data_IF_193389840396
#
_entry.id   IF_193389840396
#
_cell.length_a   1.000
_cell.length_b   1.000
_cell.length_c   1.000
_cell.angle_alpha   90.00
_cell.angle_beta   90.00
_cell.angle_gamma   90.00
#
_symmetry.space_group_name_H-M   'P 1'
#
loop_
_entity.id
_entity.type
_entity.pdbx_description
1 polymer ?
#
# COMPACT_ATOMS: atom_id res chain seq x y z
N UNK A 1 15.71 -4.81 -32.28
CA UNK A 1 15.87 -4.25 -30.96
C UNK A 1 14.23 -4.06 -30.44
N UNK A 2 14.01 -5.35 -30.06
CA UNK A 2 12.26 -5.59 -29.43
C UNK A 2 11.90 -4.69 -28.11
N UNK A 3 11.14 -3.63 -28.46
CA UNK A 3 11.00 -2.65 -27.17
C UNK A 3 9.86 -3.22 -26.62
N UNK A 4 10.49 -4.25 -25.07
CA UNK A 4 9.20 -4.19 -24.51
C UNK A 4 8.38 -3.20 -23.73
N UNK A 5 7.94 -2.65 -24.24
CA UNK A 5 6.79 -1.48 -23.99
C UNK A 5 5.84 -2.18 -23.23
N UNK A 6 5.29 -2.41 -21.85
CA UNK A 6 4.54 -2.74 -21.37
C UNK A 6 3.39 -1.85 -21.03
N UNK A 7 2.19 -2.48 -22.06
CA UNK A 7 0.75 -1.81 -22.36
C UNK A 7 0.65 -0.54 -20.88
N UNK A 8 0.22 0.07 -21.37
CA UNK A 8 -0.81 1.29 -20.08
C UNK A 8 -1.78 0.20 -19.90
N UNK A 9 -2.24 -0.45 -18.68
CA UNK A 9 -3.37 -0.72 -18.20
C UNK A 9 -4.06 0.41 -17.26
N UNK A 10 -4.77 1.09 -17.59
CA UNK A 10 -6.05 2.18 -17.59
C UNK A 10 -7.22 1.14 -16.53
N UNK A 11 -6.82 1.35 -15.31
CA UNK A 11 -8.10 0.27 -14.22
C UNK A 11 -9.18 1.43 -13.81
N UNK A 12 -9.90 1.47 -14.43
CA UNK A 12 -11.37 2.21 -14.42
C UNK A 12 -12.19 2.59 -13.06
N UNK A 13 -12.03 0.97 -12.75
CA UNK A 13 -12.99 0.64 -11.53
C UNK A 13 -12.53 0.33 -10.61
N UNK A 14 -12.15 1.38 -9.07
CA UNK A 14 -11.31 1.05 -8.01
C UNK A 14 -12.82 0.73 -6.91
N UNK A 15 -12.59 -0.31 -6.25
CA UNK A 15 -13.93 -0.69 -5.35
C UNK A 15 -13.32 0.02 -3.99
N UNK A 16 -12.36 1.04 -3.98
CA UNK A 16 -11.79 1.81 -2.59
C UNK A 16 -11.69 3.40 -3.29
N UNK A 17 -11.66 4.22 -2.32
CA UNK A 17 -11.60 5.41 -2.17
C UNK A 17 -9.67 5.93 -1.42
N UNK A 18 -8.86 6.56 -2.14
CA UNK A 18 -8.02 7.02 -1.68
C UNK A 18 -8.32 8.67 -0.78
N UNK A 19 -7.70 8.67 0.37
CA UNK A 19 -7.65 9.92 0.94
C UNK A 19 -6.26 10.66 1.25
N UNK A 20 -6.00 11.58 0.70
CA UNK A 20 -4.74 12.33 0.74
C UNK A 20 -4.73 13.86 1.67
N UNK A 21 -4.59 13.97 3.11
CA UNK A 21 -4.92 15.27 3.82
C UNK A 21 -4.20 16.07 2.68
N UNK A 22 -4.27 17.79 2.29
CA UNK A 22 -3.05 18.15 2.09
C UNK A 22 -2.41 18.80 3.45
N UNK A 23 -1.03 19.15 2.77
CA UNK A 23 0.16 19.36 3.99
C UNK A 23 -0.42 20.50 4.67
N UNK A 24 -0.04 20.12 5.82
CA UNK A 24 -0.96 21.02 7.56
C UNK A 24 -2.31 20.92 7.34
N UNK A 25 -3.03 20.62 6.53
CA UNK A 25 -4.37 20.39 7.03
C UNK A 25 -4.12 19.01 8.14
N UNK A 26 -4.77 19.21 9.42
CA UNK A 26 -5.46 18.31 9.92
C UNK A 26 -5.67 16.66 10.03
N UNK A 27 -5.39 15.52 10.10
CA UNK A 27 -5.71 14.19 10.35
C UNK A 27 -6.86 14.11 10.92
N UNK A 28 -7.54 15.12 11.59
CA UNK A 28 -8.87 15.28 12.54
C UNK A 28 -9.94 14.83 11.58
N UNK A 29 -10.08 15.02 10.29
CA UNK A 29 -10.68 15.09 9.25
C UNK A 29 -10.85 13.77 8.92
N UNK A 30 -9.93 12.88 9.06
CA UNK A 30 -10.25 11.27 8.39
C UNK A 30 -11.03 10.47 9.39
N UNK A 31 -12.35 10.53 8.59
CA UNK A 31 -13.43 10.13 9.79
C UNK A 31 -12.51 8.46 10.26
N UNK A 32 -12.38 8.46 11.33
CA UNK A 32 -12.75 7.25 12.55
C UNK A 32 -13.79 6.18 11.60
N UNK A 33 -13.54 5.06 11.66
CA UNK A 33 -14.50 4.08 11.15
C UNK A 33 -15.19 3.60 12.76
N UNK A 34 -16.83 4.10 13.01
CA UNK A 34 -17.46 3.42 14.03
C UNK A 34 -17.84 2.01 14.41
N UNK A 35 -18.19 1.99 12.86
CA UNK A 35 -18.07 -0.19 13.01
C UNK A 35 -16.72 -0.96 11.45
N UNK A 36 -15.93 -0.38 11.74
CA UNK A 36 -14.86 -0.69 10.62
C UNK A 36 -13.54 -1.29 11.64
N UNK A 37 -12.55 -1.58 10.42
CA UNK A 37 -11.43 -2.25 10.91
C UNK A 37 -10.40 -1.82 10.59
N UNK A 38 -9.34 -1.18 11.23
CA UNK A 38 -8.29 -0.53 11.08
C UNK A 38 -7.18 -0.69 10.82
N UNK A 39 -6.31 -0.80 9.76
CA UNK A 39 -4.77 -1.00 9.73
C UNK A 39 -3.92 0.25 9.38
N UNK A 40 -2.45 -0.37 10.22
CA UNK A 40 -2.05 0.75 9.73
C UNK A 40 -0.65 -0.03 9.15
N UNK A 41 -0.06 -0.05 8.02
CA UNK A 41 1.01 -0.19 7.27
C UNK A 41 2.22 0.68 7.48
N UNK A 42 3.45 0.15 7.62
CA UNK A 42 4.78 0.82 7.29
C UNK A 42 5.66 -0.30 6.47
N UNK A 43 6.76 0.50 5.83
CA UNK A 43 7.75 -0.04 4.98
C UNK A 43 9.49 0.54 5.28
N UNK A 44 9.47 -0.28 6.08
CA UNK A 44 11.04 0.23 6.33
C UNK A 44 12.40 -0.33 5.45
N UNK A 45 13.47 0.13 5.22
CA UNK A 45 14.53 0.14 4.57
C UNK A 45 15.61 0.39 5.44
N UNK A 46 16.64 -0.51 6.12
CA UNK A 46 18.02 -0.41 6.23
C UNK A 46 19.30 -1.03 5.13
N UNK A 47 20.48 -0.88 5.40
CA UNK A 47 21.85 -1.39 4.77
C UNK A 47 21.86 -2.76 4.10
N UNK A 48 21.02 -3.24 5.26
CA UNK A 48 21.13 -5.00 5.18
C UNK A 48 19.58 -5.59 4.62
N UNK A 49 18.57 -5.16 4.52
CA UNK A 49 17.52 -5.74 3.92
C UNK A 49 16.20 -4.61 3.97
N UNK A 50 15.09 -4.78 3.58
CA UNK A 50 13.54 -4.02 3.26
C UNK A 50 12.69 -4.92 3.71
N UNK A 51 12.27 -4.34 4.72
CA UNK A 51 10.99 -4.81 5.26
C UNK A 51 9.48 -3.91 5.03
N UNK A 52 8.43 -5.12 5.02
CA UNK A 52 6.91 -4.55 4.99
C UNK A 52 6.39 -5.22 6.24
N UNK A 53 5.58 -4.25 6.87
CA UNK A 53 4.80 -4.24 7.89
C UNK A 53 3.48 -4.02 8.10
N UNK A 54 2.32 -4.64 8.65
CA UNK A 54 0.96 -4.26 9.05
C UNK A 54 0.32 -5.19 10.02
N UNK A 55 -0.51 -3.96 10.60
CA UNK A 55 -1.09 -4.27 11.67
C UNK A 55 -2.43 -3.81 12.61
N UNK A 56 -3.30 -4.38 12.84
CA UNK A 56 -4.60 -3.51 13.16
C UNK A 56 -4.75 -4.09 14.67
N UNK A 57 -5.44 -3.52 15.42
CA UNK A 57 -5.81 -3.86 17.06
C UNK A 57 -7.11 -4.49 16.99
N UNK A 58 -8.12 -4.85 16.38
CA UNK A 58 -9.13 -5.53 16.18
C UNK A 58 -9.67 -5.90 15.29
N UNK A 59 -9.61 -7.52 15.09
CA UNK A 59 -9.14 -8.10 15.61
C UNK A 59 -7.27 -8.25 15.83
N UNK A 60 -6.46 -8.59 16.96
CA UNK A 60 -5.24 -8.06 16.96
C UNK A 60 -4.16 -9.18 15.99
N UNK A 61 -3.47 -8.54 15.01
CA UNK A 61 -2.92 -9.01 14.16
C UNK A 61 -2.06 -8.43 13.58
N UNK A 62 -0.42 -8.97 13.41
CA UNK A 62 0.94 -8.32 12.54
C UNK A 62 0.86 -9.47 11.51
N UNK A 63 1.12 -8.63 10.26
CA UNK A 63 2.16 -9.31 8.92
C UNK A 63 3.40 -8.73 9.34
N UNK A 64 4.02 -9.40 9.56
CA UNK A 64 5.80 -9.02 9.02
C UNK A 64 6.41 -9.35 7.54
N UNK A 65 6.66 -9.02 6.42
CA UNK A 65 7.60 -9.34 5.55
C UNK A 65 9.29 -8.94 5.20
N UNK A 66 9.98 -10.05 4.89
CA UNK A 66 10.91 -9.41 4.71
C UNK A 66 11.42 -9.64 3.21
N UNK A 67 11.50 -8.52 2.48
CA UNK A 67 11.97 -8.28 1.37
C UNK A 67 13.36 -8.55 0.50
N UNK A 68 14.48 -8.45 1.33
CA UNK A 68 15.82 -8.53 0.78
C UNK A 68 15.65 -7.25 0.73
N UNK A 69 17.29 -7.22 0.54
CA UNK A 69 17.91 -6.18 0.09
C UNK A 69 17.79 -5.24 -0.81
N UNK A 70 17.09 -5.57 -1.99
CA UNK A 70 17.03 -4.66 -3.33
C UNK A 70 16.00 -4.04 -3.31
N UNK A 71 14.59 -4.39 -2.68
CA UNK A 71 13.74 -3.77 -2.64
C UNK A 71 13.85 -2.46 -2.29
N UNK A 72 12.63 -1.39 -2.77
CA UNK A 72 12.68 -0.28 -2.09
C UNK A 72 11.80 0.14 -1.22
N UNK A 73 11.60 1.47 -0.40
CA UNK A 73 10.75 1.80 0.84
C UNK A 73 9.60 1.56 -0.02
N UNK A 74 9.16 2.09 -1.70
CA UNK A 74 7.86 2.41 -1.84
C UNK A 74 7.57 0.53 -2.42
N UNK A 75 8.48 -0.24 -2.53
CA UNK A 75 7.65 -1.88 -2.48
C UNK A 75 7.63 -2.35 -1.64
N UNK A 76 8.09 -1.56 -0.47
CA UNK A 76 7.71 -2.33 0.47
C UNK A 76 6.64 -1.80 1.82
N UNK A 77 6.29 -0.64 1.62
CA UNK A 77 4.79 -0.02 1.76
C UNK A 77 3.90 -0.65 0.62
N UNK A 78 3.73 -0.47 -0.59
CA UNK A 78 2.38 -1.32 -1.21
C UNK A 78 2.32 -2.37 -1.11
N UNK A 79 3.83 -3.51 -0.55
CA UNK A 79 2.92 -5.26 -0.34
C UNK A 79 2.74 -5.18 0.99
N UNK A 80 3.38 -3.84 2.00
CA UNK A 80 2.61 -4.06 3.59
C UNK A 80 1.04 -4.05 2.66
N UNK A 81 0.11 -2.86 2.47
CA UNK A 81 -1.01 -3.01 2.09
C UNK A 81 -1.51 -4.03 1.02
N UNK A 82 -1.01 -4.72 0.28
CA UNK A 82 -1.28 -5.98 -0.78
C UNK A 82 -1.62 -7.07 0.45
N UNK A 83 -0.95 -7.22 1.83
CA UNK A 83 -0.58 -8.09 2.60
C UNK A 83 -1.44 -8.28 3.62
N UNK A 84 -2.06 -6.60 3.83
CA UNK A 84 -3.43 -6.50 4.48
C UNK A 84 -4.34 -6.65 3.86
N UNK A 85 -4.32 -6.57 2.55
CA UNK A 85 -5.88 -6.86 1.37
C UNK A 85 -5.93 -8.55 1.45
N UNK A 86 -5.01 -9.01 1.32
CA UNK A 86 -4.81 -10.64 1.31
C UNK A 86 -5.09 -11.25 2.40
N UNK A 87 -5.08 -10.64 3.68
CA UNK A 87 -5.07 -10.95 4.77
C UNK A 87 -6.78 -11.02 5.44
N UNK A 88 -7.42 -9.99 5.17
CA UNK A 88 -8.67 -9.03 5.37
C UNK A 88 -9.52 -10.16 4.09
N UNK A 89 -9.01 -10.93 3.01
CA UNK A 89 -9.65 -11.57 1.74
C UNK A 89 -9.56 -12.83 2.52
N UNK A 90 -8.59 -13.53 3.15
CA UNK A 90 -8.40 -14.70 3.78
C UNK A 90 -9.36 -14.99 4.84
N UNK A 91 -9.49 -13.86 5.49
CA UNK A 91 -10.95 -13.87 6.84
C UNK A 91 -12.03 -13.67 6.32
N UNK A 92 -12.04 -13.44 5.05
CA UNK A 92 -13.61 -13.49 4.10
C UNK A 92 -14.60 -11.93 5.41
N UNK A 93 -13.90 -11.01 5.34
CA UNK A 93 -14.27 -9.93 5.54
C UNK A 93 -15.39 -9.43 4.73
N UNK A 94 -16.29 -9.63 4.77
CA UNK A 94 -17.27 -9.01 3.59
C UNK A 94 -18.62 -8.36 4.68
N UNK A 95 -19.39 -7.37 3.78
CA UNK A 95 -19.55 -6.01 4.54
C UNK A 95 -18.93 -5.38 5.69
N UNK A 96 -17.89 -5.43 5.84
CA UNK A 96 -17.39 -4.69 6.57
C UNK A 96 -16.86 -3.73 6.08
N UNK A 97 -16.40 -2.21 6.47
CA UNK A 97 -15.72 -1.30 6.01
C UNK A 97 -14.30 -1.18 6.44
N UNK A 98 -13.38 -1.19 5.65
CA UNK A 98 -12.02 -1.18 5.79
C UNK A 98 -11.62 -0.03 5.70
N UNK A 99 -10.32 0.44 7.11
CA UNK A 99 -9.32 1.70 6.36
C UNK A 99 -8.21 1.01 6.55
N UNK A 100 -7.67 1.33 5.39
CA UNK A 100 -5.77 1.27 5.81
C UNK A 100 -4.97 2.57 6.01
N UNK A 101 -4.18 2.91 6.69
CA UNK A 101 -3.65 4.05 7.33
C UNK A 101 -2.44 4.01 6.88
N UNK A 102 -1.58 5.19 6.23
CA UNK A 102 -0.28 4.91 5.75
C UNK A 102 0.06 6.09 6.00
N UNK A 103 1.25 6.83 6.51
CA UNK A 103 1.91 8.06 6.26
C UNK A 103 2.94 8.10 4.77
N UNK A 104 3.18 6.91 4.22
CA UNK A 104 3.99 7.24 2.75
C UNK A 104 2.94 8.27 1.82
N UNK A 105 2.69 9.46 1.75
CA UNK A 105 1.54 10.13 0.79
C UNK A 105 1.99 9.59 -1.01
N UNK A 106 3.75 8.91 -1.07
CA UNK A 106 3.97 8.37 -2.26
C UNK A 106 3.29 7.19 -2.86
N UNK A 107 3.21 6.09 -1.62
CA UNK A 107 2.03 5.11 -1.50
C UNK A 107 0.78 5.54 -2.15
N UNK A 108 0.17 6.40 -1.18
CA UNK A 108 -1.48 6.57 -1.48
C UNK A 108 -1.45 7.31 -3.01
N UNK A 109 -0.56 8.23 -2.97
CA UNK A 109 -0.74 9.06 -4.79
C UNK A 109 -0.91 7.91 -5.60
N UNK A 110 0.08 6.67 -5.71
CA UNK A 110 0.35 5.82 -6.62
C UNK A 110 -0.89 4.88 -6.56
N UNK A 111 -1.35 4.86 -5.34
CA UNK A 111 -2.85 4.09 -5.30
C UNK A 111 -3.85 4.77 -6.24
N UNK A 112 -3.91 6.00 -5.57
CA UNK A 112 -5.02 6.76 -6.22
C UNK A 112 -4.30 7.12 -7.74
N UNK A 113 -3.74 6.72 -8.27
CA UNK A 113 -3.52 6.99 -10.15
C UNK A 113 -4.62 6.09 -10.64
N UNK A 114 -4.91 6.80 -11.91
CA UNK A 114 -5.40 5.40 -12.71
C UNK A 114 -4.69 5.02 -13.89
N UNK A 115 -3.55 5.90 -13.80
CA UNK A 115 -2.31 5.15 -14.95
C UNK A 115 -1.42 4.61 -14.00
N UNK A 116 -0.90 3.07 -14.15
CA UNK A 116 0.11 2.41 -13.40
C UNK A 116 1.14 2.45 -14.90
N UNK A 117 2.41 3.16 -14.46
CA UNK A 117 3.63 3.35 -15.08
C UNK A 117 4.70 2.44 -14.34
N UNK A 118 4.59 1.42 -14.83
CA UNK A 118 6.17 0.29 -14.33
C UNK A 118 7.03 1.12 -15.34
N UNK A 119 8.09 1.71 -15.15
CA UNK A 119 9.45 1.69 -15.52
C UNK A 119 10.10 0.70 -15.38
N UNK A 120 10.53 -0.09 -15.98
CA UNK A 120 11.82 -0.82 -16.33
C UNK A 120 13.18 -0.30 -15.67
N UNK A 121 13.72 -0.46 -15.01
CA UNK A 121 15.45 0.42 -14.81
C UNK A 121 16.20 -0.95 -15.67
N UNK A 122 16.38 0.07 -16.50
CA UNK A 122 17.76 -0.70 -17.17
C UNK A 122 18.51 -0.77 -16.52
N UNK A 123 19.67 -1.82 -15.82
CA UNK A 123 20.91 -1.57 -15.33
C UNK A 123 21.82 -1.17 -16.53
N UNK A 124 22.38 0.02 -15.74
CA UNK A 124 23.84 0.44 -16.86
C UNK A 124 24.89 -0.13 -16.00
N UNK A 125 25.67 -1.24 -17.61
CA UNK A 125 26.91 -1.83 -17.01
C UNK A 125 28.11 -0.41 -16.82
#
# INVERSE_FOLDING_TARGET
>A
MRSDRIGRDIIFHKPYRVIVPKEGEEDSHIPIQQNGTTWYTDGSKTEQSTGAGATNRDPDCEISINLGNFATVFQAEITAISACAQEMTRRSYTNKRIQIISDSQAELKALGAVEIQSQVQQRGR
#
